data_IF_809721262910
#
_entry.id   IF_809721262910
#
_cell.length_a   1.000
_cell.length_b   1.000
_cell.length_c   1.000
_cell.angle_alpha   90.00
_cell.angle_beta   90.00
_cell.angle_gamma   90.00
#
_symmetry.space_group_name_H-M   'P 1'
#
loop_
_entity.id
_entity.type
_entity.pdbx_description
1 polymer ?
#
# COMPACT_ATOMS: atom_id res chain seq x y z
N UNK A 1 4.87 -33.08 10.67
CA UNK A 1 3.62 -31.55 10.23
C UNK A 1 3.19 -31.46 8.80
N UNK A 2 2.15 -31.65 9.05
CA UNK A 2 1.49 -31.83 7.54
C UNK A 2 1.39 -30.51 7.32
N UNK A 3 2.40 -30.40 5.74
CA UNK A 3 2.08 -28.97 4.74
C UNK A 3 0.67 -28.71 4.79
N UNK A 4 0.63 -27.70 4.92
CA UNK A 4 -0.74 -26.71 4.89
C UNK A 4 -1.06 -26.61 3.80
N UNK A 5 -1.89 -26.62 3.04
CA UNK A 5 -2.73 -26.67 1.70
C UNK A 5 -1.88 -25.25 1.00
N UNK A 6 -1.14 -25.52 -0.26
CA UNK A 6 -0.68 -24.06 -0.75
C UNK A 6 -1.45 -23.15 -0.58
N UNK A 7 -0.92 -22.00 -0.14
CA UNK A 7 -1.28 -20.65 -0.14
C UNK A 7 -1.54 -20.01 -1.48
N UNK A 8 -2.26 -20.21 -2.41
CA UNK A 8 -3.01 -19.80 -3.45
C UNK A 8 -3.29 -18.14 -3.36
N UNK A 9 -2.72 -17.30 -4.37
CA UNK A 9 -3.10 -15.82 -4.81
C UNK A 9 -4.37 -15.58 -4.51
N UNK A 10 -5.24 -16.74 -4.70
CA UNK A 10 -6.71 -16.23 -3.98
C UNK A 10 -7.44 -16.20 -2.35
N UNK A 11 -6.31 -17.33 -1.79
CA UNK A 11 -6.47 -17.02 -0.37
C UNK A 11 -5.75 -16.36 0.18
N UNK A 12 -4.66 -15.62 -0.37
CA UNK A 12 -3.61 -14.27 -0.39
C UNK A 12 -4.86 -13.20 0.04
N UNK A 13 -5.49 -13.02 -1.46
CA UNK A 13 -6.59 -11.74 -1.66
C UNK A 13 -7.58 -11.94 -0.21
N UNK A 14 -8.18 -12.93 0.01
CA UNK A 14 -9.39 -13.41 0.88
C UNK A 14 -8.83 -12.75 2.19
N UNK A 15 -7.54 -13.52 3.04
CA UNK A 15 -6.88 -12.95 3.99
C UNK A 15 -6.81 -11.74 4.34
N UNK A 16 -6.21 -10.80 2.87
CA UNK A 16 -6.23 -9.42 3.13
C UNK A 16 -7.34 -9.37 2.77
N UNK A 17 -8.62 -9.12 2.80
CA UNK A 17 -9.65 -8.43 2.37
C UNK A 17 -10.59 -8.76 4.20
N UNK A 18 -10.26 -9.73 4.89
CA UNK A 18 -10.47 -10.33 6.09
C UNK A 18 -9.72 -9.44 7.23
N UNK A 19 -8.40 -9.07 6.94
CA UNK A 19 -7.60 -8.25 8.29
C UNK A 19 -7.82 -7.22 7.86
N UNK A 20 -8.07 -6.88 6.24
CA UNK A 20 -8.27 -5.04 6.62
C UNK A 20 -10.16 -4.46 7.20
N UNK A 21 -11.01 -5.48 7.51
CA UNK A 21 -12.14 -5.41 8.03
C UNK A 21 -12.00 -5.68 9.33
N UNK A 22 -10.24 -5.98 9.91
CA UNK A 22 -10.03 -5.84 11.82
C UNK A 22 -9.90 -7.17 12.16
N UNK A 23 -10.25 -8.21 11.21
CA UNK A 23 -9.84 -9.52 11.73
C UNK A 23 -8.57 -10.06 11.82
N UNK A 24 -8.54 -10.53 13.39
CA UNK A 24 -7.04 -10.69 13.51
C UNK A 24 -6.64 -12.26 12.94
N UNK A 25 -5.11 -12.33 13.04
CA UNK A 25 -4.86 -13.66 12.75
C UNK A 25 -5.78 -15.25 13.55
N UNK A 26 -5.82 -15.00 14.05
CA UNK A 26 -6.59 -16.60 14.86
C UNK A 26 -7.80 -16.49 14.76
N UNK A 27 -8.76 -15.43 14.21
CA UNK A 27 -10.45 -15.22 13.80
C UNK A 27 -10.54 -15.67 12.75
N UNK A 28 -9.12 -15.72 11.65
CA UNK A 28 -9.08 -16.11 10.48
C UNK A 28 -8.97 -17.66 10.15
N UNK A 29 -7.82 -18.35 11.23
CA UNK A 29 -8.00 -19.34 10.99
C UNK A 29 -8.80 -20.47 11.32
N UNK A 30 -9.79 -19.51 12.19
CA UNK A 30 -10.86 -20.48 12.79
C UNK A 30 -12.08 -19.88 11.32
N UNK A 31 -11.73 -19.38 10.92
CA UNK A 31 -12.58 -19.46 9.53
C UNK A 31 -12.75 -20.51 8.37
N UNK A 32 -11.16 -20.55 8.10
CA UNK A 32 -10.56 -21.24 7.48
C UNK A 32 -9.39 -21.95 8.01
N UNK A 33 -9.63 -23.01 8.45
CA UNK A 33 -9.26 -24.20 9.10
C UNK A 33 -7.95 -25.03 8.34
N UNK A 34 -7.85 -24.83 7.33
CA UNK A 34 -7.57 -25.44 5.90
C UNK A 34 -6.61 -24.56 5.52
N UNK A 35 -6.25 -23.39 6.60
CA UNK A 35 -4.81 -22.67 6.84
C UNK A 35 -4.16 -22.59 7.47
N UNK A 36 -3.04 -22.93 7.66
CA UNK A 36 -2.24 -22.53 9.13
C UNK A 36 -1.83 -21.54 9.22
N UNK A 37 -2.30 -21.05 10.66
CA UNK A 37 -2.17 -19.82 11.73
C UNK A 37 -0.56 -19.03 11.00
N UNK A 38 0.75 -19.81 10.70
CA UNK A 38 1.88 -18.90 10.22
C UNK A 38 1.77 -19.02 9.26
N UNK A 39 1.26 -19.50 7.68
CA UNK A 39 0.74 -18.67 6.97
C UNK A 39 -0.01 -17.39 6.52
N UNK A 40 -0.80 -17.31 7.54
CA UNK A 40 -2.13 -16.39 7.68
C UNK A 40 -1.26 -15.22 8.24
N UNK A 41 -0.67 -15.21 9.05
CA UNK A 41 0.62 -13.80 9.83
C UNK A 41 1.28 -13.38 8.52
N UNK A 42 1.95 -14.56 7.80
CA UNK A 42 2.98 -14.18 6.77
C UNK A 42 2.82 -13.39 5.94
N UNK A 43 1.12 -13.96 5.21
CA UNK A 43 0.63 -13.32 4.27
C UNK A 43 0.04 -11.79 4.45
N UNK A 44 -0.16 -11.81 6.15
CA UNK A 44 -0.67 -10.39 6.41
C UNK A 44 0.56 -9.53 6.89
N UNK A 45 1.75 -10.03 7.67
CA UNK A 45 2.79 -9.38 7.21
C UNK A 45 3.66 -9.27 5.35
N UNK A 46 3.61 -9.79 5.19
CA UNK A 46 4.25 -9.23 3.56
C UNK A 46 3.12 -8.66 3.03
N UNK A 47 1.46 -8.23 3.13
CA UNK A 47 0.77 -7.27 2.66
C UNK A 47 0.98 -5.98 2.86
N UNK A 48 1.60 -6.12 4.65
CA UNK A 48 2.35 -4.81 4.91
C UNK A 48 3.48 -4.36 4.34
N UNK A 49 4.19 -5.21 3.80
CA UNK A 49 5.54 -4.63 3.03
C UNK A 49 5.09 -4.40 1.69
N UNK A 50 3.48 -4.28 1.20
CA UNK A 50 3.02 -4.35 -0.38
C UNK A 50 2.41 -2.69 -0.08
N UNK A 51 2.53 -2.00 1.16
CA UNK A 51 2.09 -0.50 1.91
C UNK A 51 2.96 0.15 0.75
N UNK A 52 2.31 1.17 -0.34
CA UNK A 52 2.97 2.29 -1.01
C UNK A 52 4.25 1.98 -0.98
N UNK A 53 5.44 1.43 -1.79
CA UNK A 53 6.82 1.42 -2.03
C UNK A 53 7.02 2.83 -1.90
N UNK A 54 8.27 3.39 -1.16
CA UNK A 54 8.78 4.31 -1.57
C UNK A 54 8.80 4.75 -2.95
N UNK A 55 8.00 6.20 -3.54
CA UNK A 55 8.22 6.28 -4.64
C UNK A 55 9.27 5.87 -5.17
N UNK A 56 9.13 5.55 -6.35
CA UNK A 56 11.02 5.31 -7.44
C UNK A 56 11.32 6.68 -7.90
N UNK A 57 12.43 6.77 -8.06
CA UNK A 57 12.98 8.16 -8.43
C UNK A 57 12.33 8.43 -9.54
N UNK A 58 11.74 8.08 -10.46
CA UNK A 58 11.22 8.56 -12.06
C UNK A 58 9.91 8.74 -11.38
N UNK A 59 8.92 8.28 -10.43
CA UNK A 59 7.71 8.55 -10.06
C UNK A 59 7.71 9.96 -9.14
N UNK A 60 9.03 10.49 -8.10
CA UNK A 60 9.61 11.44 -7.75
C UNK A 60 9.59 12.37 -8.98
N UNK A 61 10.61 11.95 -9.90
CA UNK A 61 10.78 12.79 -10.91
C UNK A 61 9.76 13.83 -11.78
N UNK A 62 8.65 12.85 -11.92
CA UNK A 62 7.43 12.82 -12.52
C UNK A 62 6.45 13.80 -11.74
N UNK A 63 5.95 13.64 -10.33
CA UNK A 63 5.76 14.69 -9.95
C UNK A 63 6.41 15.91 -9.61
N UNK A 64 7.26 16.10 -9.56
CA UNK A 64 8.33 17.14 -9.58
C UNK A 64 8.27 17.91 -11.08
N UNK A 65 7.95 16.95 -12.40
CA UNK A 65 7.93 17.97 -13.38
C UNK A 65 6.49 18.41 -13.48
N UNK A 66 5.83 17.76 -13.09
CA UNK A 66 4.16 18.44 -12.87
C UNK A 66 3.69 19.52 -12.00
N UNK A 67 4.67 19.58 -10.76
CA UNK A 67 4.54 20.73 -9.84
C UNK A 67 5.34 21.89 -10.55
N UNK A 68 6.69 21.79 -11.00
CA UNK A 68 6.92 22.98 -11.85
C UNK A 68 6.76 23.23 -13.06
N UNK A 69 6.02 22.50 -14.00
CA UNK A 69 5.07 23.27 -15.07
C UNK A 69 3.88 23.24 -14.34
N UNK A 70 3.22 23.22 -13.66
CA UNK A 70 2.02 24.09 -12.73
C UNK A 70 1.64 24.14 -11.61
N UNK A 71 2.64 24.83 -11.14
CA UNK A 71 2.44 25.47 -9.33
C UNK A 71 1.16 25.15 -8.20
N UNK A 72 0.10 25.34 -9.59
CA UNK A 72 -1.17 25.47 -9.03
C UNK A 72 -1.78 23.75 -9.04
N UNK A 73 -1.29 22.88 -9.67
CA UNK A 73 -2.03 21.28 -9.91
C UNK A 73 -2.64 20.87 -8.13
N UNK A 74 -3.44 20.40 -8.47
CA UNK A 74 -4.45 20.25 -7.27
C UNK A 74 -3.66 18.99 -6.55
N UNK A 75 -3.68 18.63 -5.31
CA UNK A 75 -2.92 17.66 -5.06
C UNK A 75 -3.53 16.30 -4.59
N UNK A 76 -5.00 16.52 -5.25
CA UNK A 76 -5.50 15.26 -5.77
C UNK A 76 -5.05 14.16 -7.37
N UNK A 77 -4.67 15.33 -8.24
CA UNK A 77 -4.30 14.51 -9.70
C UNK A 77 -2.97 14.14 -9.57
N UNK A 78 -1.99 14.05 -8.41
CA UNK A 78 -1.10 14.29 -8.42
C UNK A 78 -0.54 12.63 -7.84
N UNK A 79 -1.12 11.84 -7.39
CA UNK A 79 -1.34 10.59 -6.72
C UNK A 79 -1.82 9.48 -7.87
N UNK A 80 -2.72 10.09 -8.62
CA UNK A 80 -3.35 9.43 -9.63
C UNK A 80 -2.50 9.50 -10.90
N UNK A 81 -1.42 10.29 -10.62
CA UNK A 81 -0.66 10.12 -12.09
C UNK A 81 0.14 8.86 -11.67
N UNK A 82 0.58 8.86 -10.08
CA UNK A 82 1.95 7.45 -9.92
C UNK A 82 0.78 6.46 -9.44
N UNK A 83 -0.48 6.38 -10.14
CA UNK A 83 -1.16 5.35 -10.33
C UNK A 83 -1.67 4.76 -8.39
N UNK A 84 -1.75 5.94 -7.54
CA UNK A 84 -2.38 5.96 -6.29
C UNK A 84 -1.17 5.10 -5.08
N UNK A 85 0.39 5.64 -5.98
CA UNK A 85 1.05 4.48 -4.83
C UNK A 85 1.84 5.95 -3.88
N UNK A 86 1.06 6.59 -3.83
CA UNK A 86 1.11 7.64 -2.32
C UNK A 86 0.22 8.05 -1.54
N UNK A 87 -0.10 8.20 -0.03
CA UNK A 87 -0.93 9.52 0.16
C UNK A 87 -0.60 11.09 0.39
N UNK A 88 -2.18 11.25 0.24
CA UNK A 88 -1.54 13.20 0.33
C UNK A 88 -0.86 13.61 1.15
N UNK A 89 -0.42 13.28 2.32
CA UNK A 89 0.46 13.03 3.81
C UNK A 89 1.73 12.91 3.17
N UNK A 90 2.18 11.57 2.58
CA UNK A 90 3.90 11.51 1.94
C UNK A 90 3.60 12.70 1.34
N UNK A 91 3.06 12.77 0.11
CA UNK A 91 2.86 13.86 -1.32
C UNK A 91 3.18 15.19 -0.44
N UNK A 92 2.59 15.38 0.31
CA UNK A 92 3.16 17.00 0.86
C UNK A 92 3.87 16.93 2.02
N UNK A 93 4.86 15.73 2.53
CA UNK A 93 6.06 15.41 3.07
C UNK A 93 7.24 15.79 1.80
N UNK A 94 6.79 14.94 0.73
CA UNK A 94 7.92 14.97 -0.69
C UNK A 94 8.18 16.62 -1.11
N UNK A 95 7.17 17.64 -1.42
CA UNK A 95 6.94 18.61 -1.91
C UNK A 95 7.55 20.00 -0.60
N UNK A 96 7.27 19.40 0.47
CA UNK A 96 7.66 20.47 1.37
C UNK A 96 9.63 20.30 1.46
N UNK A 97 9.56 19.08 1.70
CA UNK A 97 11.26 18.56 1.72
C UNK A 97 11.90 19.28 0.16
N UNK A 98 11.71 19.69 -0.48
CA UNK A 98 12.29 20.82 -1.84
C UNK A 98 11.64 22.01 -1.52
N UNK A 99 10.77 22.64 -0.82
CA UNK A 99 10.68 23.94 -0.89
C UNK A 99 9.00 24.62 -1.54
N UNK A 100 8.80 23.00 -2.35
CA UNK A 100 7.73 22.74 -3.19
C UNK A 100 6.43 23.57 -2.86
N UNK A 101 6.17 24.06 -1.68
CA UNK A 101 4.87 24.14 -0.95
C UNK A 101 3.65 24.13 -1.30
N UNK A 102 2.50 23.06 -1.77
CA UNK A 102 1.48 23.44 -1.65
C UNK A 102 0.54 24.31 -1.66
N UNK A 103 0.22 25.16 -2.18
CA UNK A 103 -0.50 26.55 -1.37
C UNK A 103 -1.88 26.14 -1.39
N UNK A 104 -2.58 25.95 -0.52
CA UNK A 104 -3.78 25.63 0.05
C UNK A 104 -4.88 26.11 -1.18
#
# INVERSE_FOLDING_TARGET
MTRGKEMTPQLRSRICELHSIGWGARKISRVHPELWLSGIKYTIRKEKDHRPKKLSEDQRALIRAMVEADPAVKSAVLPQAVGNAITKRSLQRLLNEKGMGLRA
#
